data_IF_134701079719
#
_entry.id   IF_134701079719
#
_cell.length_a   1.000
_cell.length_b   1.000
_cell.length_c   1.000
_cell.angle_alpha   90.00
_cell.angle_beta   90.00
_cell.angle_gamma   90.00
#
_symmetry.space_group_name_H-M   'P 1'
#
loop_
_entity.id
_entity.type
_entity.pdbx_description
1 polymer ?
#
# COMPACT_ATOMS: atom_id res chain seq x y z
N UNK A 1 6.96 2.30 -29.53
CA UNK A 1 7.61 2.21 -28.65
C UNK A 1 6.16 1.16 -27.66
N UNK A 2 6.29 0.21 -27.77
CA UNK A 2 4.64 -0.86 -26.82
C UNK A 2 4.22 -0.05 -25.68
N UNK A 3 3.37 0.73 -25.37
CA UNK A 3 3.01 1.34 -24.34
C UNK A 3 2.60 0.72 -23.39
N UNK A 4 3.60 0.22 -21.94
CA UNK A 4 3.51 -0.97 -21.31
C UNK A 4 2.34 -0.50 -20.28
N UNK A 5 1.15 -1.50 -20.28
CA UNK A 5 -0.58 -0.59 -19.02
C UNK A 5 0.46 -1.07 -18.21
N UNK A 6 0.43 -0.78 -16.83
CA UNK A 6 0.72 -1.41 -15.62
C UNK A 6 -0.29 -2.34 -14.87
N UNK A 7 -0.05 -2.98 -14.49
CA UNK A 7 -0.84 -4.26 -13.66
C UNK A 7 -1.18 -3.67 -12.59
N UNK A 8 -0.27 -3.25 -11.79
CA UNK A 8 -0.18 -2.64 -10.42
C UNK A 8 0.19 -1.65 -10.24
N UNK A 9 -0.96 -0.72 -9.47
CA UNK A 9 -0.46 0.61 -8.95
C UNK A 9 -0.04 1.11 -7.45
N UNK A 10 1.11 0.99 -7.05
CA UNK A 10 1.55 0.98 -5.69
C UNK A 10 1.12 2.80 -5.42
N UNK A 11 0.56 3.22 -4.56
CA UNK A 11 0.46 4.42 -4.06
C UNK A 11 0.96 4.91 -2.40
N UNK A 12 1.77 5.39 -2.18
CA UNK A 12 2.42 5.69 -1.31
C UNK A 12 2.13 7.44 -1.05
N UNK A 13 1.34 7.70 -0.02
CA UNK A 13 0.84 8.75 0.67
C UNK A 13 1.97 9.79 1.19
N UNK A 14 2.33 10.64 0.54
CA UNK A 14 3.73 11.43 1.60
C UNK A 14 3.80 12.89 1.64
N UNK A 15 4.12 12.60 3.49
CA UNK A 15 4.26 13.44 3.77
C UNK A 15 5.44 13.98 5.18
N UNK A 16 6.23 15.15 4.98
CA UNK A 16 7.62 15.10 5.19
C UNK A 16 8.41 13.59 5.30
N UNK A 17 8.30 12.96 4.22
CA UNK A 17 8.84 11.25 4.10
C UNK A 17 10.41 11.76 3.62
N UNK A 18 11.21 12.92 3.36
CA UNK A 18 12.46 12.84 2.44
C UNK A 18 13.41 11.92 2.95
N UNK A 19 13.30 11.16 4.33
CA UNK A 19 14.49 10.34 5.37
C UNK A 19 14.18 8.61 5.02
N UNK A 20 12.57 8.72 4.61
CA UNK A 20 11.98 7.09 5.16
C UNK A 20 11.79 7.36 3.38
N UNK A 21 11.41 7.75 2.98
CA UNK A 21 10.74 7.09 1.50
C UNK A 21 11.76 6.70 0.19
N UNK A 22 12.74 6.70 0.39
CA UNK A 22 13.88 5.22 -0.41
C UNK A 22 13.97 4.03 0.31
N UNK A 23 13.73 4.05 1.27
CA UNK A 23 13.48 2.44 1.74
C UNK A 23 12.62 2.06 1.57
N UNK A 24 11.18 3.05 1.52
CA UNK A 24 9.70 2.38 0.93
C UNK A 24 9.72 2.25 -0.98
N UNK A 25 10.58 2.82 -1.44
CA UNK A 25 10.80 2.70 -2.69
C UNK A 25 11.44 2.12 -3.59
N UNK A 26 12.65 1.61 -2.44
CA UNK A 26 13.56 0.40 -2.47
C UNK A 26 13.02 -0.95 -2.36
N UNK A 27 11.91 -0.92 -1.13
CA UNK A 27 11.23 -2.54 -1.52
C UNK A 27 10.24 -2.63 -2.47
N UNK A 28 10.12 -1.96 -3.01
CA UNK A 28 9.01 -2.15 -4.47
C UNK A 28 9.91 -2.67 -5.34
N UNK A 29 10.93 -1.89 -5.54
CA UNK A 29 11.89 -2.20 -6.49
C UNK A 29 12.56 -3.36 -6.73
N UNK A 30 12.91 -4.21 -4.89
CA UNK A 30 13.18 -5.56 -4.74
C UNK A 30 11.73 -6.39 -4.87
N UNK A 31 10.98 -6.27 -5.41
CA UNK A 31 9.92 -7.27 -5.50
C UNK A 31 9.78 -8.29 -6.90
N UNK A 32 9.68 -9.38 -6.24
CA UNK A 32 9.74 -10.91 -7.36
C UNK A 32 8.84 -10.76 -8.62
N UNK A 33 8.48 -9.63 -9.09
CA UNK A 33 7.49 -9.14 -10.04
C UNK A 33 8.59 -8.19 -11.23
N UNK A 34 7.83 -8.81 -12.15
CA UNK A 34 8.16 -7.82 -13.33
C UNK A 34 7.83 -6.08 -13.38
N UNK A 35 8.89 -5.17 -13.47
CA UNK A 35 9.17 -3.94 -12.39
C UNK A 35 8.23 -3.09 -13.75
N UNK A 36 8.41 -3.21 -14.84
CA UNK A 36 7.50 -2.96 -16.11
C UNK A 36 6.13 -2.96 -15.81
N UNK A 37 5.67 -3.83 -15.01
CA UNK A 37 4.45 -3.92 -14.37
C UNK A 37 4.18 -3.17 -13.67
N UNK A 38 4.40 -2.62 -12.87
CA UNK A 38 4.38 -1.65 -11.41
C UNK A 38 4.37 0.01 -12.08
N UNK A 39 3.55 0.25 -11.28
CA UNK A 39 3.30 2.29 -11.12
C UNK A 39 3.53 2.82 -9.67
N UNK A 40 4.18 3.60 -9.75
CA UNK A 40 4.24 3.88 -8.31
C UNK A 40 4.18 5.35 -8.17
N UNK A 41 3.29 5.73 -7.59
CA UNK A 41 2.24 7.37 -7.20
C UNK A 41 2.80 7.70 -5.63
N UNK A 42 3.48 8.97 -5.77
CA UNK A 42 3.63 9.45 -4.88
C UNK A 42 2.71 10.43 -4.77
N UNK A 43 2.01 10.74 -3.77
CA UNK A 43 0.52 11.03 -3.47
C UNK A 43 1.33 12.10 -2.48
N UNK A 44 1.56 13.51 -2.99
CA UNK A 44 2.61 14.29 -1.94
C UNK A 44 1.45 15.08 -1.32
N UNK A 45 1.34 15.40 -0.19
CA UNK A 45 0.58 15.96 1.00
C UNK A 45 1.26 17.65 1.63
N UNK A 46 2.60 17.90 1.42
CA UNK A 46 3.30 19.06 1.65
C UNK A 46 3.91 19.68 0.68
N UNK A 47 4.50 21.04 0.90
CA UNK A 47 5.14 21.65 0.01
C UNK A 47 6.78 20.84 -0.48
N UNK A 48 7.18 19.80 -0.23
CA UNK A 48 8.60 19.38 -0.79
C UNK A 48 8.37 19.08 -1.74
N UNK A 49 9.88 19.09 -2.25
CA UNK A 49 10.26 18.67 -3.28
C UNK A 49 10.38 17.35 -3.63
N UNK A 50 10.04 16.36 -4.46
CA UNK A 50 10.41 14.93 -4.12
C UNK A 50 10.59 14.48 -5.74
N UNK A 51 10.82 14.84 -6.98
CA UNK A 51 11.94 14.58 -7.87
C UNK A 51 12.38 14.54 -7.93
N UNK A 52 13.54 14.43 -7.20
CA UNK A 52 14.57 13.40 -6.81
C UNK A 52 14.22 11.74 -7.16
N UNK A 53 13.27 11.41 -6.28
CA UNK A 53 13.11 9.74 -6.56
C UNK A 53 12.85 9.08 -7.53
N UNK A 54 12.56 10.32 -8.71
CA UNK A 54 12.02 9.49 -10.05
C UNK A 54 13.59 8.84 -10.29
N UNK A 55 14.76 9.26 -10.33
CA UNK A 55 15.81 8.39 -10.37
C UNK A 55 15.99 7.18 -9.89
N UNK A 56 15.61 6.57 -8.96
CA UNK A 56 15.41 5.39 -8.39
C UNK A 56 14.68 4.36 -8.55
N UNK A 57 13.61 4.88 -9.30
CA UNK A 57 12.33 4.07 -10.95
C UNK A 57 12.05 5.34 -11.49
N UNK A 58 12.10 4.54 -12.79
CA UNK A 58 11.50 5.49 -14.15
C UNK A 58 9.93 5.25 -14.34
N UNK A 59 9.40 4.32 -13.61
CA UNK A 59 7.77 4.16 -13.93
C UNK A 59 6.88 4.87 -11.99
N UNK A 60 7.60 6.19 -11.36
CA UNK A 60 7.53 6.49 -10.46
C UNK A 60 6.78 7.92 -10.87
N UNK A 61 5.49 8.18 -10.43
CA UNK A 61 4.97 9.23 -10.87
C UNK A 61 4.56 10.29 -9.60
N UNK A 62 4.38 11.33 -9.78
CA UNK A 62 4.42 12.40 -8.49
C UNK A 62 3.35 12.83 -8.57
N UNK A 63 2.08 12.82 -8.23
CA UNK A 63 1.37 13.43 -7.88
C UNK A 63 1.18 14.75 -6.92
N UNK A 64 1.31 16.25 -7.04
CA UNK A 64 1.55 16.76 -6.02
C UNK A 64 0.37 17.58 -5.67
N UNK A 65 -0.68 18.12 -4.97
CA UNK A 65 -1.28 18.63 -4.27
C UNK A 65 -1.89 19.85 -5.48
N UNK A 66 -3.30 19.92 -5.24
CA UNK A 66 -3.57 21.11 -6.82
C UNK A 66 -4.09 22.05 -5.58
N UNK A 67 -4.17 21.95 -4.64
CA UNK A 67 -4.83 22.86 -3.60
C UNK A 67 -4.80 22.94 -2.08
N UNK A 68 -5.61 22.40 -1.53
CA UNK A 68 -5.36 22.21 0.29
C UNK A 68 -4.11 21.27 0.48
N UNK A 69 -3.22 21.74 1.22
CA UNK A 69 -2.59 20.83 1.99
C UNK A 69 -2.47 20.24 3.29
N UNK A 70 -1.65 19.07 3.73
CA UNK A 70 -2.10 18.74 4.69
C UNK A 70 -3.72 17.95 5.18
N UNK A 71 -4.03 17.08 3.56
CA UNK A 71 -5.06 16.59 3.88
C UNK A 71 -5.37 15.20 4.51
N UNK A 72 -3.95 14.87 5.15
CA UNK A 72 -3.56 13.53 5.96
C UNK A 72 -3.85 12.42 4.43
N UNK A 73 -3.55 11.45 5.16
CA UNK A 73 -3.13 10.42 4.59
C UNK A 73 -4.15 9.43 3.48
N UNK A 74 -5.56 9.41 4.11
CA UNK A 74 -6.72 8.78 3.48
C UNK A 74 -6.74 9.47 2.26
N UNK A 75 -7.23 10.93 2.16
CA UNK A 75 -7.39 11.69 0.92
C UNK A 75 -5.97 12.19 0.08
N UNK A 76 -4.88 11.57 0.60
CA UNK A 76 -4.13 11.14 -0.33
C UNK A 76 -3.55 10.07 -0.91
N UNK A 77 -4.49 9.41 -0.49
CA UNK A 77 -4.70 7.99 -0.83
C UNK A 77 -5.53 8.03 -2.27
N UNK A 78 -6.66 8.73 -1.83
CA UNK A 78 -7.79 8.88 -2.59
C UNK A 78 -7.46 9.32 -3.84
N UNK A 79 -6.66 11.04 -3.46
CA UNK A 79 -6.16 11.21 -5.03
C UNK A 79 -5.12 10.38 -5.61
N UNK A 80 -4.47 9.19 -5.35
CA UNK A 80 -3.93 8.77 -6.20
C UNK A 80 -4.49 7.20 -6.99
N UNK A 81 -5.48 6.91 -6.43
CA UNK A 81 -6.65 5.94 -6.35
C UNK A 81 -7.18 6.77 -8.23
N UNK A 82 -7.67 7.54 -8.08
CA UNK A 82 -7.92 8.14 -9.02
C UNK A 82 -7.20 7.89 -10.25
N UNK A 83 -5.83 8.23 -10.41
CA UNK A 83 -4.86 8.85 -11.47
C UNK A 83 -4.24 7.31 -11.72
N UNK A 84 -4.52 6.01 -10.51
CA UNK A 84 -4.36 4.51 -10.88
C UNK A 84 -4.11 4.38 -12.56
N UNK A 85 -3.35 3.63 -13.02
CA UNK A 85 -3.69 2.82 -14.16
C UNK A 85 -3.91 1.30 -14.02
N UNK A 86 -3.17 0.75 -13.01
CA UNK A 86 -3.38 -0.68 -12.74
C UNK A 86 -4.37 -0.87 -12.37
N UNK A 87 -4.49 -2.38 -12.58
CA UNK A 87 -6.25 -3.04 -12.13
C UNK A 87 -5.96 -3.29 -10.80
N UNK A 88 -4.82 -3.66 -10.13
CA UNK A 88 -4.58 -3.52 -8.61
C UNK A 88 -3.75 -2.60 -8.32
N UNK A 89 -4.90 -2.29 -6.86
CA UNK A 89 -3.90 -0.92 -6.23
C UNK A 89 -3.13 -1.52 -4.70
N UNK A 90 -1.98 -1.57 -4.87
CA UNK A 90 -1.46 -1.53 -3.25
C UNK A 90 -1.11 -0.22 -2.39
N UNK A 91 -1.34 -0.18 -0.97
CA UNK A 91 -0.81 0.93 -0.53
C UNK A 91 0.23 0.64 0.20
N UNK A 92 1.14 1.47 0.38
CA UNK A 92 2.25 1.42 1.18
C UNK A 92 2.34 2.56 1.77
N UNK A 93 2.77 2.60 3.05
CA UNK A 93 3.13 4.02 3.80
C UNK A 93 4.73 4.52 3.59
N UNK A 94 4.59 5.31 3.65
CA UNK A 94 6.33 6.21 3.12
C UNK A 94 7.92 5.87 4.30
N UNK A 95 7.11 5.54 5.12
CA UNK A 95 8.00 4.80 6.52
C UNK A 95 8.16 3.12 6.58
N UNK A 96 7.07 2.37 5.65
CA UNK A 96 7.27 1.48 6.05
C UNK A 96 7.62 0.11 4.49
N UNK A 97 7.68 -0.75 4.48
CA UNK A 97 8.43 -2.27 3.70
C UNK A 97 7.31 -2.81 3.17
N UNK A 98 7.91 -3.63 2.22
CA UNK A 98 7.17 -4.84 1.41
C UNK A 98 8.01 -5.63 1.56
N UNK A 99 8.14 -6.84 2.29
CA UNK A 99 8.82 -8.38 1.89
C UNK A 99 8.66 -8.24 -0.04
N UNK A 100 10.06 -9.07 -0.40
CA UNK A 100 10.13 -9.36 -1.66
C UNK A 100 9.61 -10.21 -2.02
N UNK A 101 8.28 -10.85 -1.99
CA UNK A 101 7.36 -11.78 -2.64
C UNK A 101 6.18 -11.25 -2.08
N UNK A 102 6.01 -10.09 -1.81
CA UNK A 102 4.51 -9.19 -1.41
C UNK A 102 3.32 -9.23 -2.86
N UNK A 103 4.15 -9.14 -4.14
CA UNK A 103 3.20 -8.52 -4.65
C UNK A 103 2.98 -9.88 -5.77
N UNK A 104 3.80 -11.05 -5.66
CA UNK A 104 3.82 -11.93 -5.91
C UNK A 104 2.77 -13.49 -5.73
N UNK A 105 2.84 -13.30 -4.12
CA UNK A 105 1.95 -13.94 -3.31
C UNK A 105 0.75 -13.39 -3.63
N UNK A 106 0.52 -12.06 -3.11
CA UNK A 106 -0.80 -11.35 -3.19
C UNK A 106 -1.96 -11.11 -4.20
N UNK A 107 -1.09 -10.97 -5.35
CA UNK A 107 -2.26 -10.55 -6.85
C UNK A 107 -3.13 -11.66 -7.05
N UNK A 108 -2.29 -12.88 -7.16
CA UNK A 108 -3.14 -14.23 -7.26
C UNK A 108 -4.52 -13.82 -6.55
N UNK A 109 -4.17 -13.87 -5.33
CA UNK A 109 -5.80 -13.84 -4.44
C UNK A 109 -6.43 -12.44 -4.35
N UNK A 110 -5.98 -11.28 -4.55
CA UNK A 110 -6.54 -10.20 -5.03
C UNK A 110 -7.21 -10.14 -6.14
N UNK A 111 -6.67 -10.89 -7.36
CA UNK A 111 -7.49 -11.47 -8.37
C UNK A 111 -8.73 -12.08 -8.24
N UNK A 112 -8.66 -12.85 -6.95
CA UNK A 112 -9.80 -14.16 -7.24
C UNK A 112 -10.77 -13.72 -6.37
N UNK A 113 -10.07 -13.51 -5.05
CA UNK A 113 -11.26 -12.57 -4.19
C UNK A 113 -11.91 -11.31 -4.02
N UNK A 114 -10.66 -10.45 -4.63
CA UNK A 114 -11.13 -9.24 -5.13
C UNK A 114 -9.91 -8.09 -3.95
N UNK A 115 -9.30 -8.68 -3.15
CA UNK A 115 -8.27 -7.97 -2.22
C UNK A 115 -7.35 -9.24 -1.82
N UNK A 116 -6.52 -8.88 -1.39
CA UNK A 116 -5.53 -9.99 -0.50
C UNK A 116 -4.70 -8.93 0.60
N UNK A 117 -4.67 -9.80 1.51
CA UNK A 117 -3.93 -9.46 3.31
C UNK A 117 -2.89 -10.28 3.60
N UNK A 118 -1.83 -10.06 4.09
CA UNK A 118 -0.69 -10.49 4.84
C UNK A 118 -0.61 -10.20 6.07
N UNK A 119 0.51 -10.93 6.45
CA UNK A 119 1.02 -10.55 7.86
C UNK A 119 1.16 -9.52 8.06
N UNK A 120 1.71 -8.90 9.06
CA UNK A 120 2.22 -7.29 9.47
C UNK A 120 3.36 -7.56 10.50
N UNK A 121 4.70 -7.58 10.02
CA UNK A 121 5.85 -7.00 10.71
C UNK A 121 5.81 -5.81 11.25
N UNK A 122 6.00 -6.12 13.10
CA UNK A 122 6.78 -5.10 13.43
C UNK A 122 8.04 -4.43 13.67
N UNK A 123 8.62 -3.85 12.95
CA UNK A 123 10.27 -3.58 13.35
C UNK A 123 10.77 -2.25 14.45
N UNK A 124 11.77 -2.00 15.21
CA UNK A 124 12.32 -1.48 15.83
C UNK A 124 12.74 -0.15 14.34
N UNK A 125 13.52 0.96 15.09
CA UNK A 125 14.02 1.98 14.21
C UNK A 125 15.53 1.40 13.18
N UNK A 126 15.65 0.26 14.13
CA UNK A 126 17.07 -0.13 13.62
C UNK A 126 16.86 -1.74 12.45
N UNK A 127 15.63 -1.82 12.30
CA UNK A 127 15.16 -3.13 11.86
C UNK A 127 14.87 -4.21 12.07
N UNK A 128 15.29 -3.99 13.04
CA UNK A 128 15.23 -5.88 14.61
C UNK A 128 13.72 -5.94 14.23
N UNK A 129 13.70 -7.29 14.06
CA UNK A 129 12.02 -7.62 14.32
C UNK A 129 11.29 -7.56 16.08
N UNK A 130 10.46 -7.38 16.07
CA UNK A 130 9.88 -7.15 17.78
C UNK A 130 8.92 -8.36 17.46
N UNK A 131 7.67 -8.30 16.53
CA UNK A 131 6.95 -9.04 16.98
C UNK A 131 5.95 -9.51 15.21
N UNK A 132 5.40 -10.11 15.30
CA UNK A 132 4.43 -9.97 13.66
C UNK A 132 3.02 -9.54 14.30
N UNK A 133 1.85 -9.30 13.77
CA UNK A 133 0.67 -9.50 13.75
C UNK A 133 0.02 -10.40 12.63
N UNK A 134 -0.28 -11.32 13.47
CA UNK A 134 -1.15 -12.31 12.39
C UNK A 134 -2.59 -12.09 12.51
N UNK A 135 -3.44 -12.12 11.36
CA UNK A 135 -4.60 -11.81 11.61
C UNK A 135 -5.33 -13.54 11.07
N UNK A 136 -4.68 -14.57 11.37
CA UNK A 136 -5.52 -15.70 10.96
C UNK A 136 -5.60 -16.18 9.97
N UNK A 137 -6.49 -17.54 9.43
CA UNK A 137 -7.07 -17.84 8.30
C UNK A 137 -8.34 -17.25 7.86
N UNK A 138 -9.14 -16.71 8.87
CA UNK A 138 -10.30 -15.66 8.36
C UNK A 138 -10.01 -14.38 8.98
N UNK A 139 -9.50 -13.40 8.00
CA UNK A 139 -9.59 -12.46 8.69
C UNK A 139 -11.37 -11.63 8.70
N UNK A 140 -11.46 -11.05 9.44
CA UNK A 140 -12.89 -10.48 9.78
C UNK A 140 -12.99 -9.24 10.62
N UNK A 141 -13.65 -8.45 10.49
CA UNK A 141 -13.84 -7.32 11.16
C UNK A 141 -13.20 -6.88 12.77
N UNK A 142 -13.89 -8.17 13.40
CA UNK A 142 -12.94 -8.59 15.07
C UNK A 142 -11.98 -8.49 14.86
N UNK A 143 -10.76 -8.72 14.47
CA UNK A 143 -9.67 -8.54 14.43
C UNK A 143 -8.57 -7.30 14.66
N UNK A 144 -9.60 -6.28 13.99
CA UNK A 144 -8.60 -4.58 14.23
C UNK A 144 -9.01 -4.06 15.87
N UNK A 145 -10.60 -5.02 16.28
CA UNK A 145 -10.04 -4.68 18.13
C UNK A 145 -9.22 -5.34 18.76
N UNK A 146 -8.63 -6.19 17.98
CA UNK A 146 -7.63 -7.05 18.84
C UNK A 146 -6.44 -6.81 18.60
N UNK A 147 -6.10 -6.49 17.58
CA UNK A 147 -4.56 -6.36 16.81
C UNK A 147 -4.50 -4.84 16.99
N UNK A 148 -3.33 -4.06 17.43
CA UNK A 148 -2.52 -2.87 17.24
C UNK A 148 -2.18 -2.88 15.89
N UNK A 149 -2.31 -1.89 15.14
CA UNK A 149 -2.55 -1.42 13.71
C UNK A 149 -3.38 -1.64 12.56
N UNK A 150 -2.92 -1.04 11.55
CA UNK A 150 -3.62 -1.55 10.58
C UNK A 150 -2.99 -2.49 9.26
N UNK A 151 -4.11 -3.16 8.49
CA UNK A 151 -3.62 -4.33 7.73
C UNK A 151 -3.64 -3.00 5.47
N UNK A 152 -3.35 -2.89 5.39
CA UNK A 152 -3.21 -2.69 3.65
C UNK A 152 -3.33 -3.42 2.81
N UNK A 153 -4.69 -3.55 2.52
CA UNK A 153 -5.01 -5.03 1.51
C UNK A 153 -4.59 -4.12 0.01
N UNK A 154 -3.21 -5.29 -0.49
CA UNK A 154 -3.87 -5.21 -2.02
C UNK A 154 -5.03 -5.79 -2.89
N UNK A 155 -5.82 -4.61 -3.50
CA UNK A 155 -7.26 -5.20 -3.92
C UNK A 155 -7.56 -4.37 -5.04
N UNK A 156 -8.38 -4.97 -5.96
CA UNK A 156 -8.78 -4.61 -6.80
C UNK A 156 -9.29 -3.30 -7.23
N UNK A 157 -8.51 -2.32 -8.05
CA UNK A 157 -9.34 -0.75 -7.98
C UNK A 157 -10.29 -0.82 -7.97
N UNK A 158 -11.22 -1.21 -8.79
CA UNK A 158 -12.60 -1.19 -8.57
C UNK A 158 -13.12 -0.93 -7.02
N UNK A 159 -12.79 -1.57 -6.31
CA UNK A 159 -13.44 -1.57 -5.10
C UNK A 159 -12.08 -0.81 -3.70
N UNK A 160 -10.81 -0.16 -4.38
CA UNK A 160 -9.91 0.58 -3.89
C UNK A 160 -10.39 1.95 -2.92
N UNK A 161 -11.80 2.31 -3.02
CA UNK A 161 -11.72 3.39 -2.21
C UNK A 161 -13.17 3.80 -2.49
N UNK A 162 -13.53 4.90 -1.61
CA UNK A 162 -12.77 6.12 -1.16
C UNK A 162 -12.58 5.39 0.58
N UNK A 163 -11.19 6.11 0.96
CA UNK A 163 -11.23 6.30 2.19
C UNK A 163 -11.38 7.12 2.94
N UNK A 164 -12.37 7.14 4.18
CA UNK A 164 -13.01 8.42 4.73
C UNK A 164 -12.02 9.41 5.53
N UNK A 165 -12.51 10.54 5.79
CA UNK A 165 -11.72 11.52 6.28
C UNK A 165 -11.52 11.33 8.03
N UNK A 166 -10.56 11.72 8.06
CA UNK A 166 -10.47 11.54 10.10
C UNK A 166 -9.07 10.65 10.14
N UNK A 167 -9.16 10.17 11.75
CA UNK A 167 -8.36 9.19 12.11
C UNK A 167 -8.76 8.06 11.43
N UNK A 168 -7.93 6.90 11.81
CA UNK A 168 -8.22 5.44 11.73
C UNK A 168 -8.21 5.25 9.89
N UNK A 169 -8.52 5.70 9.13
CA UNK A 169 -8.78 5.87 7.79
C UNK A 169 -8.76 4.97 7.37
N UNK A 170 -8.00 4.24 7.37
CA UNK A 170 -6.93 3.02 7.00
C UNK A 170 -7.62 1.64 7.61
N UNK A 171 -7.68 2.01 9.21
CA UNK A 171 -8.56 0.81 9.50
C UNK A 171 -10.07 0.67 9.13
N UNK A 172 -11.33 1.75 8.81
CA UNK A 172 -12.29 2.10 8.23
C UNK A 172 -12.30 1.83 6.98
N UNK A 173 -11.58 1.73 5.91
CA UNK A 173 -11.35 1.61 4.83
C UNK A 173 -11.32 -0.05 4.83
N UNK A 174 -10.65 -0.45 5.29
CA UNK A 174 -10.37 -1.98 5.83
C UNK A 174 -11.89 -2.84 6.16
N UNK A 175 -12.42 -2.22 6.74
CA UNK A 175 -14.24 -2.50 7.55
C UNK A 175 -14.81 -2.80 6.33
N UNK A 176 -14.71 -1.28 5.55
CA UNK A 176 -15.22 -1.30 4.05
C UNK A 176 -15.28 -1.97 3.47
N UNK A 177 -13.95 -2.70 2.85
CA UNK A 177 -14.03 -3.77 1.82
C UNK A 177 -14.22 -4.78 2.87
N UNK A 178 -13.99 -5.15 3.98
CA UNK A 178 -14.65 -6.95 4.48
C UNK A 178 -16.37 -6.92 4.49
N UNK A 179 -16.80 -5.61 4.63
CA UNK A 179 -18.16 -5.46 4.74
C UNK A 179 -19.29 -6.01 2.69
N UNK A 180 -17.81 -5.45 1.78
CA UNK A 180 -18.20 -5.71 0.46
C UNK A 180 -17.89 -6.80 0.01
N UNK A 181 -16.81 -7.49 0.69
CA UNK A 181 -16.11 -9.04 0.16
C UNK A 181 -15.32 -9.69 1.62
N UNK A 182 -16.43 -10.34 1.12
CA UNK A 182 -16.05 -11.61 2.37
C UNK A 182 -14.64 -12.63 2.47
N UNK A 183 -13.84 -12.00 3.00
CA UNK A 183 -12.47 -12.56 3.06
C UNK A 183 -12.30 -13.69 3.48
N UNK A 184 -12.20 -14.65 2.52
CA UNK A 184 -12.13 -16.14 2.86
C UNK A 184 -10.80 -16.82 2.09
N UNK A 185 -9.69 -15.72 2.41
CA UNK A 185 -8.53 -16.58 1.23
C UNK A 185 -7.53 -17.07 2.83
N UNK A 186 -6.76 -17.99 2.50
CA UNK A 186 -5.57 -18.23 2.84
C UNK A 186 -4.65 -16.80 3.20
N UNK A 187 -4.16 -16.27 4.53
CA UNK A 187 -3.30 -15.19 4.28
C UNK A 187 -2.03 -16.26 4.20
N UNK A 188 -1.17 -15.77 2.95
CA UNK A 188 0.28 -15.72 2.57
C UNK A 188 1.31 -15.81 3.88
N UNK A 189 2.24 -17.29 3.67
CA UNK A 189 3.43 -17.22 5.24
C UNK A 189 4.44 -16.49 4.97
N UNK A 190 4.65 -16.41 3.56
CA UNK A 190 6.28 -15.96 3.63
C UNK A 190 6.32 -14.04 3.28
N UNK A 191 5.09 -13.83 2.99
CA UNK A 191 4.76 -12.78 2.25
C UNK A 191 4.40 -11.57 3.64
N UNK A 192 5.08 -10.55 3.56
CA UNK A 192 5.08 -9.53 5.16
C UNK A 192 4.77 -8.13 4.59
N UNK A 193 3.93 -7.49 5.17
CA UNK A 193 4.01 -5.60 5.29
C UNK A 193 4.81 -5.90 6.52
N UNK A 194 5.90 -4.49 6.41
CA UNK A 194 6.35 -4.24 7.39
C UNK A 194 6.57 -2.51 8.38
N UNK A 195 6.43 -3.11 9.16
CA UNK A 195 5.92 -1.39 9.91
C UNK A 195 7.47 -0.94 10.76
N UNK A 196 8.01 -0.09 10.41
CA UNK A 196 9.50 0.70 11.17
C UNK A 196 8.72 1.44 12.37
#
# INVERSE_FOLDING_TARGET
MKIITPEISVIIPVYKAQSTLERAISSINNQLYDQDKIEIILSVDDNSKYDHFKLLNKNIRILNPSGKLRTGAGEARNRGIKIARGKIIGFLDADDTWSSNYLCELKPIAMRYGMAITKTEILNQNGNYLFTLDPGYNFEIKHFGLLPGSFHPLVLKKLAGPFPDGASQDVIHCINLLKKIPYRSKIPSHSKYQIW
#
